data_IF_815246492932
#
_entry.id   IF_815246492932
#
_cell.length_a   1.000
_cell.length_b   1.000
_cell.length_c   1.000
_cell.angle_alpha   90.00
_cell.angle_beta   90.00
_cell.angle_gamma   90.00
#
_symmetry.space_group_name_H-M   'P 1'
#
loop_
_entity.id
_entity.type
_entity.pdbx_description
1 polymer ?
#
# COMPACT_ATOMS: atom_id res chain seq x y z
N UNK A 1 30.80 -32.76 -3.38
CA UNK A 1 30.30 -31.42 -2.92
C UNK A 1 28.92 -31.46 -3.65
N UNK A 2 28.03 -31.18 -1.95
CA UNK A 2 26.37 -30.75 -2.40
C UNK A 2 26.32 -29.40 -2.48
N UNK A 3 25.73 -28.84 -4.12
CA UNK A 3 25.06 -27.94 -4.60
C UNK A 3 24.14 -27.33 -2.95
N UNK A 4 24.57 -26.10 -2.76
CA UNK A 4 23.82 -25.56 -1.68
C UNK A 4 22.45 -25.15 -2.24
N UNK A 5 21.32 -25.08 -2.59
CA UNK A 5 20.03 -24.37 -2.64
C UNK A 5 20.02 -23.77 -1.92
N UNK A 6 20.11 -22.30 -2.29
CA UNK A 6 19.90 -21.19 -2.23
C UNK A 6 18.13 -21.18 -1.94
N UNK A 7 17.72 -21.28 -0.79
CA UNK A 7 16.57 -20.77 -0.54
C UNK A 7 16.25 -19.30 -1.36
N UNK A 8 15.71 -18.93 -2.23
CA UNK A 8 15.11 -18.07 -2.95
C UNK A 8 13.56 -17.56 -1.77
N UNK A 9 14.04 -16.81 -0.75
CA UNK A 9 12.99 -16.25 -0.26
C UNK A 9 11.63 -15.90 -0.82
N UNK A 10 10.73 -16.85 -0.71
CA UNK A 10 9.30 -16.82 -2.54
C UNK A 10 8.88 -15.44 -1.90
N UNK A 11 9.23 -14.38 -2.71
CA UNK A 11 8.50 -13.22 -2.19
C UNK A 11 6.59 -13.29 -2.92
N UNK A 12 6.18 -13.19 -1.97
CA UNK A 12 4.19 -13.62 -1.52
C UNK A 12 4.10 -13.07 -2.59
N UNK A 13 3.57 -13.28 -4.24
CA UNK A 13 3.07 -12.19 -4.86
C UNK A 13 1.87 -12.42 -4.98
N UNK A 14 1.23 -11.25 -5.50
CA UNK A 14 -0.71 -11.21 -5.55
C UNK A 14 -0.46 -11.16 -7.20
N UNK A 15 -2.21 -12.00 -6.77
CA UNK A 15 -2.96 -11.31 -8.46
C UNK A 15 -3.08 -10.39 -8.40
N UNK A 16 -3.49 -9.61 -9.87
CA UNK A 16 -4.11 -8.68 -9.97
C UNK A 16 -5.15 -8.33 -8.85
N UNK A 17 -6.12 -9.55 -8.82
CA UNK A 17 -7.56 -8.89 -7.95
C UNK A 17 -7.13 -8.47 -6.05
N UNK A 18 -6.26 -9.64 -6.46
CA UNK A 18 -5.59 -9.66 -4.57
C UNK A 18 -4.85 -8.19 -4.45
N UNK A 19 -4.08 -7.70 -4.95
CA UNK A 19 -3.59 -6.33 -5.38
C UNK A 19 -4.82 -5.33 -5.15
N UNK A 20 -5.58 -5.36 -6.00
CA UNK A 20 -6.94 -4.18 -5.87
C UNK A 20 -7.81 -4.27 -5.06
N UNK A 21 -8.29 -5.62 -3.87
CA UNK A 21 -8.82 -5.51 -3.07
C UNK A 21 -7.84 -5.16 -1.75
N UNK A 22 -6.12 -5.48 -1.59
CA UNK A 22 -5.57 -5.06 -0.64
C UNK A 22 -5.54 -3.67 -0.60
N UNK A 23 -5.18 -2.57 -1.69
CA UNK A 23 -5.13 -1.50 -2.36
C UNK A 23 -6.47 -0.68 -1.53
N UNK A 24 -7.68 -1.14 -2.21
CA UNK A 24 -8.96 -0.55 -2.01
C UNK A 24 -9.27 -0.50 -0.23
N UNK A 25 -9.21 -1.52 0.12
CA UNK A 25 -9.18 -1.72 1.63
C UNK A 25 -8.42 -0.68 2.64
N UNK A 26 -7.08 -0.55 2.04
CA UNK A 26 -5.99 0.21 2.52
C UNK A 26 -5.90 1.46 2.47
N UNK A 27 -6.84 2.16 1.50
CA UNK A 27 -6.56 3.42 0.69
C UNK A 27 -6.74 4.18 1.91
N UNK A 28 -7.88 4.28 2.63
CA UNK A 28 -8.31 5.42 3.45
C UNK A 28 -7.32 5.18 4.50
N UNK A 29 -6.49 4.06 5.33
CA UNK A 29 -5.68 4.61 5.95
C UNK A 29 -4.48 5.03 5.66
N UNK A 30 -4.13 4.61 4.28
CA UNK A 30 -2.99 5.37 3.23
C UNK A 30 -3.34 6.65 3.85
N UNK A 31 -4.19 7.24 3.28
CA UNK A 31 -4.63 8.72 3.39
C UNK A 31 -4.83 9.35 4.80
N UNK A 32 -4.88 9.00 5.72
CA UNK A 32 -5.44 9.05 6.73
C UNK A 32 -3.31 9.40 7.41
N UNK A 33 -3.16 7.96 7.07
CA UNK A 33 -2.09 8.09 7.62
C UNK A 33 -0.51 9.04 7.24
N UNK A 34 -1.17 9.38 5.59
CA UNK A 34 -0.17 10.51 5.08
C UNK A 34 -0.25 11.52 5.69
N UNK A 35 -1.78 12.62 5.89
CA UNK A 35 -2.36 13.38 6.46
C UNK A 35 -1.65 13.71 7.90
N UNK A 36 -1.74 12.47 8.88
CA UNK A 36 -1.25 12.92 10.28
C UNK A 36 0.51 13.10 10.03
N UNK A 37 1.66 11.86 8.92
CA UNK A 37 2.44 12.22 9.35
C UNK A 37 2.90 13.26 8.45
N UNK A 38 2.48 14.68 7.49
CA UNK A 38 2.92 15.61 6.99
C UNK A 38 2.52 16.65 8.07
N UNK A 39 1.48 16.41 8.82
CA UNK A 39 0.97 17.54 10.05
C UNK A 39 1.60 18.46 10.05
N UNK A 40 2.47 18.15 10.13
CA UNK A 40 4.14 19.05 11.13
C UNK A 40 4.34 19.94 9.76
N UNK A 41 4.76 18.94 8.35
CA UNK A 41 5.43 19.75 7.50
C UNK A 41 4.62 20.97 6.66
N UNK A 42 3.11 20.79 6.95
CA UNK A 42 1.85 21.06 6.18
C UNK A 42 1.41 22.46 6.60
N UNK A 43 1.10 23.90 5.64
CA UNK A 43 0.29 24.59 6.50
C UNK A 43 -0.87 24.44 6.50
N UNK A 44 -1.89 25.56 7.59
CA UNK A 44 -3.04 25.06 8.18
C UNK A 44 -3.58 25.26 7.43
N UNK A 45 -3.72 25.47 5.89
CA UNK A 45 -4.63 25.84 4.99
C UNK A 45 -4.17 24.58 3.65
N UNK A 46 -3.33 23.86 3.83
CA UNK A 46 -2.67 22.83 3.07
C UNK A 46 -4.09 21.90 2.59
N UNK A 47 -4.14 21.03 1.46
CA UNK A 47 -4.96 20.53 1.14
C UNK A 47 -5.68 19.45 2.28
N UNK A 48 -5.00 18.58 2.36
CA UNK A 48 -4.72 17.60 3.44
C UNK A 48 -4.67 17.91 4.77
N UNK A 49 -5.06 19.46 5.22
CA UNK A 49 -5.38 19.58 6.23
C UNK A 49 -6.49 20.09 6.20
N UNK A 50 -7.35 20.29 4.96
CA UNK A 50 -8.22 20.91 5.70
C UNK A 50 -9.55 20.04 4.91
N UNK A 51 -9.10 19.10 3.91
CA UNK A 51 -10.13 18.35 2.87
C UNK A 51 -9.36 16.55 3.52
N UNK A 52 -8.49 16.52 3.88
CA UNK A 52 -7.83 15.05 4.15
C UNK A 52 -8.82 14.20 4.14
N UNK A 53 -9.47 14.19 5.74
CA UNK A 53 -10.91 13.63 6.36
C UNK A 53 -11.94 12.90 5.17
N UNK A 54 -12.37 14.17 4.45
CA UNK A 54 -13.65 14.01 3.25
C UNK A 54 -12.80 13.07 2.53
N UNK A 55 -11.76 13.29 2.09
CA UNK A 55 -11.53 11.80 1.03
C UNK A 55 -11.47 10.64 1.72
N UNK A 56 -10.76 10.79 2.93
CA UNK A 56 -10.74 9.17 3.83
C UNK A 56 -12.34 8.81 3.84
N UNK A 57 -13.01 9.49 4.43
CA UNK A 57 -14.58 9.13 4.03
C UNK A 57 -15.13 8.80 2.72
N UNK A 58 -14.89 9.34 1.95
CA UNK A 58 -15.11 8.79 0.48
C UNK A 58 -14.79 7.46 0.19
N UNK A 59 -13.40 7.38 0.36
CA UNK A 59 -12.19 6.06 -0.12
C UNK A 59 -13.26 4.77 1.42
N UNK A 60 -13.99 5.50 2.32
CA UNK A 60 -14.16 4.39 2.94
C UNK A 60 -15.40 3.53 3.42
N UNK A 61 -16.36 4.25 2.53
CA UNK A 61 -17.73 3.47 2.00
C UNK A 61 -17.42 2.03 1.39
N UNK A 62 -16.18 2.24 0.36
CA UNK A 62 -15.96 0.39 -0.16
C UNK A 62 -15.13 -0.59 0.54
N UNK A 63 -14.56 -0.36 1.65
CA UNK A 63 -13.66 -0.64 2.63
C UNK A 63 -14.20 -2.44 3.08
N UNK A 64 -15.37 -2.00 3.52
CA UNK A 64 -16.17 -3.19 4.54
C UNK A 64 -15.88 -4.96 3.42
N UNK A 65 -16.79 -4.64 2.37
CA UNK A 65 -16.91 -5.07 0.98
C UNK A 65 -15.76 -6.03 0.37
N UNK A 66 -14.72 -5.07 0.65
CA UNK A 66 -13.55 -5.91 0.34
C UNK A 66 -12.77 -6.77 1.11
N UNK A 67 -13.03 -6.29 2.29
CA UNK A 67 -12.11 -7.32 3.59
C UNK A 67 -11.96 -8.44 2.94
N UNK A 68 -12.86 -9.31 2.74
CA UNK A 68 -12.51 -10.76 2.68
C UNK A 68 -11.79 -11.01 1.91
N UNK A 69 -11.18 -10.54 0.51
CA UNK A 69 -10.55 -10.82 0.07
C UNK A 69 -9.11 -10.11 0.29
N UNK A 70 -9.12 -8.73 0.60
CA UNK A 70 -8.33 -8.35 1.16
C UNK A 70 -7.42 -9.07 2.42
N UNK A 71 -8.10 -9.81 3.35
CA UNK A 71 -7.65 -10.36 4.46
C UNK A 71 -6.59 -11.53 3.58
N UNK A 72 -7.18 -12.53 3.16
CA UNK A 72 -6.62 -13.38 2.20
C UNK A 72 -5.02 -13.04 1.62
N UNK A 73 -5.00 -11.80 1.12
CA UNK A 73 -3.67 -11.06 0.43
C UNK A 73 -3.05 -10.72 1.67
N UNK A 74 -3.47 -10.11 2.52
CA UNK A 74 -2.57 -9.79 3.82
C UNK A 74 -2.42 -11.33 3.96
N UNK A 75 -2.71 -11.91 4.53
CA UNK A 75 -2.09 -13.60 5.03
C UNK A 75 -1.11 -14.10 4.31
N UNK A 76 -1.21 -14.17 3.13
CA UNK A 76 -0.34 -14.24 1.90
C UNK A 76 0.92 -13.78 2.18
N UNK A 77 0.76 -12.92 1.73
CA UNK A 77 1.89 -11.67 2.17
C UNK A 77 2.68 -11.79 3.53
N UNK A 78 1.62 -11.85 4.49
CA UNK A 78 2.22 -12.18 5.92
C UNK A 78 3.07 -13.31 5.99
N UNK A 79 2.70 -14.39 5.66
CA UNK A 79 3.27 -16.02 5.67
C UNK A 79 3.95 -15.44 4.76
N UNK A 80 4.19 -15.09 3.32
CA UNK A 80 5.56 -14.67 2.58
C UNK A 80 6.92 -14.24 3.35
N UNK A 81 6.37 -12.97 4.54
CA UNK A 81 7.73 -12.52 5.39
C UNK A 81 7.85 -13.33 6.41
N UNK A 82 6.77 -13.90 6.86
CA UNK A 82 7.21 -14.82 7.88
C UNK A 82 6.07 -15.68 8.36
N UNK A 83 6.49 -17.14 7.77
CA UNK A 83 5.69 -18.13 8.02
C UNK A 83 4.82 -17.97 9.06
N UNK A 84 5.48 -17.86 10.40
CA UNK A 84 4.79 -18.23 11.50
C UNK A 84 3.96 -16.50 11.91
N UNK A 85 4.11 -15.62 11.95
CA UNK A 85 3.40 -14.65 12.11
C UNK A 85 2.41 -14.61 11.07
N UNK A 86 2.46 -15.33 9.79
CA UNK A 86 1.58 -15.17 8.86
C UNK A 86 0.05 -16.38 9.69
N UNK A 87 0.50 -17.75 10.29
CA UNK A 87 0.52 -18.76 10.91
C UNK A 87 -0.78 -18.13 11.77
N UNK A 88 0.06 -17.32 13.40
CA UNK A 88 -0.80 -16.74 14.41
C UNK A 88 -1.94 -15.52 13.32
N UNK A 89 -1.47 -14.30 12.74
CA UNK A 89 -2.65 -13.70 12.19
C UNK A 89 -3.96 -14.44 11.37
N UNK A 90 -3.61 -15.68 10.89
CA UNK A 90 -4.59 -16.21 10.34
C UNK A 90 -5.58 -17.01 11.04
N UNK A 91 -5.43 -17.14 12.73
CA UNK A 91 -5.99 -17.44 13.72
C UNK A 91 -6.65 -16.37 14.28
N UNK A 92 -6.62 -14.86 13.98
CA UNK A 92 -7.08 -13.56 14.83
C UNK A 92 -8.52 -13.73 13.79
N UNK A 93 -9.74 -13.64 14.53
CA UNK A 93 -11.12 -12.92 14.40
C UNK A 93 -11.25 -11.48 13.51
N UNK A 94 -11.59 -10.57 12.79
CA UNK A 94 -12.02 -9.78 12.12
C UNK A 94 -12.09 -8.49 13.11
N UNK A 95 -12.39 -8.77 14.13
CA UNK A 95 -12.46 -7.66 14.99
C UNK A 95 -11.40 -7.19 15.54
N UNK A 96 -10.33 -7.99 15.45
CA UNK A 96 -8.99 -8.14 15.96
C UNK A 96 -7.56 -8.09 14.88
N UNK A 97 -8.01 -8.66 13.98
CA UNK A 97 -7.52 -8.65 12.63
C UNK A 97 -7.72 -7.16 11.67
N UNK A 98 -8.70 -6.59 11.54
CA UNK A 98 -8.82 -5.15 10.94
C UNK A 98 -7.89 -4.47 11.63
N UNK A 99 -8.09 -4.07 12.74
CA UNK A 99 -6.91 -3.01 13.06
C UNK A 99 -5.51 -3.20 13.11
N UNK A 100 -5.34 -4.79 13.13
CA UNK A 100 -3.73 -5.00 13.11
C UNK A 100 -3.18 -4.38 11.67
N UNK A 101 -4.26 -4.77 10.86
CA UNK A 101 -3.46 -4.78 9.42
C UNK A 101 -3.52 -2.94 9.19
N UNK A 102 -4.69 -2.29 9.51
CA UNK A 102 -4.92 -0.93 9.98
C UNK A 102 -3.45 -0.29 10.24
N UNK A 103 -3.28 -0.45 11.51
CA UNK A 103 -1.97 0.06 12.23
C UNK A 103 -0.59 -0.24 11.07
N UNK A 104 -0.65 -1.57 10.31
CA UNK A 104 0.72 -1.93 10.04
C UNK A 104 0.69 -1.07 8.46
N UNK A 105 -0.92 -0.62 8.03
CA UNK A 105 -0.73 0.28 6.78
C UNK A 105 -0.01 1.60 7.22
N UNK A 106 -0.70 1.95 8.39
CA UNK A 106 -0.05 3.48 8.80
C UNK A 106 1.25 3.31 9.33
N UNK A 107 1.76 2.24 10.33
CA UNK A 107 3.26 2.56 10.17
C UNK A 107 4.44 1.96 8.83
N UNK A 108 4.06 1.13 7.62
CA UNK A 108 4.48 1.03 6.25
C UNK A 108 4.73 3.03 5.84
N UNK A 109 3.07 3.69 5.81
CA UNK A 109 3.04 5.31 5.46
C UNK A 109 3.84 5.62 5.92
N UNK A 110 3.86 5.80 7.12
CA UNK A 110 5.01 6.79 7.96
C UNK A 110 6.43 6.38 7.47
N UNK A 111 6.73 5.44 8.05
CA UNK A 111 8.22 4.91 6.92
C UNK A 111 8.62 5.15 5.93
N UNK A 112 7.41 5.27 5.04
CA UNK A 112 7.55 5.40 3.13
C UNK A 112 7.78 6.75 3.24
N UNK A 113 6.78 7.83 3.69
CA UNK A 113 6.66 9.27 3.94
C UNK A 113 8.05 10.12 4.28
N UNK A 114 8.82 10.71 3.45
CA UNK A 114 10.10 11.78 3.91
C UNK A 114 8.79 13.18 4.03
N UNK A 115 9.50 14.09 5.44
CA UNK A 115 8.89 14.94 5.59
C UNK A 115 9.05 15.96 4.62
N UNK A 116 10.03 16.17 3.95
CA UNK A 116 10.54 16.87 2.38
C UNK A 116 9.67 16.56 1.30
N UNK A 117 8.75 15.42 1.72
CA UNK A 117 8.07 15.41 0.20
C UNK A 117 6.61 15.59 0.44
N UNK A 118 6.50 16.26 1.45
CA UNK A 118 4.71 16.28 1.93
C UNK A 118 4.36 17.74 1.05
N UNK A 119 4.72 18.71 0.70
CA UNK A 119 4.64 20.00 -0.18
C UNK A 119 3.87 19.16 -1.36
N UNK A 120 4.62 18.11 -2.28
CA UNK A 120 4.42 17.60 -3.25
C UNK A 120 3.09 16.42 -3.34
N UNK A 121 3.50 15.41 -1.85
CA UNK A 121 2.23 15.05 -1.62
C UNK A 121 0.74 15.69 -1.72
N UNK A 122 0.86 16.60 -1.29
CA UNK A 122 -0.56 17.74 -1.11
C UNK A 122 -1.02 17.75 -2.14
N UNK A 123 -0.14 18.43 -2.83
CA UNK A 123 -0.57 18.75 -3.80
C UNK A 123 -0.96 17.81 -4.85
N UNK A 124 -0.45 16.53 -5.21
CA UNK A 124 -0.59 15.56 -5.74
C UNK A 124 -2.13 14.98 -5.23
N UNK A 125 -2.47 14.83 -4.05
CA UNK A 125 -3.87 14.50 -3.47
C UNK A 125 -4.76 16.00 -3.89
N UNK A 126 -4.61 16.63 -3.92
CA UNK A 126 -5.37 17.86 -4.52
C UNK A 126 -5.76 17.55 -5.87
N UNK A 127 -5.11 17.48 -6.54
CA UNK A 127 -4.90 17.32 -8.15
C UNK A 127 -6.25 16.09 -8.10
N UNK A 128 -6.14 15.28 -7.57
CA UNK A 128 -6.77 14.11 -7.65
C UNK A 128 -8.18 13.86 -7.03
N UNK A 129 -8.50 15.08 -6.23
CA UNK A 129 -9.61 15.00 -5.88
C UNK A 129 -10.70 15.43 -6.20
N UNK A 130 -10.87 16.38 -7.35
CA UNK A 130 -11.96 16.45 -8.21
C UNK A 130 -12.55 14.91 -8.83
N UNK A 131 -11.70 13.94 -8.92
CA UNK A 131 -12.03 12.53 -9.63
C UNK A 131 -12.89 11.79 -8.66
N UNK A 132 -13.41 11.02 -9.65
CA UNK A 132 -14.18 10.10 -9.06
C UNK A 132 -13.29 8.65 -8.46
N UNK A 133 -13.77 8.31 -7.19
CA UNK A 133 -12.57 7.26 -6.33
C UNK A 133 -11.81 6.15 -7.68
N UNK A 134 -12.90 5.44 -8.93
CA UNK A 134 -12.71 4.62 -9.61
C UNK A 134 -11.60 5.44 -10.29
N UNK A 135 -11.53 6.86 -11.31
CA UNK A 135 -10.83 6.87 -11.78
C UNK A 135 -9.58 7.06 -10.97
N UNK A 136 -9.14 7.89 -10.26
CA UNK A 136 -8.70 7.90 -9.17
C UNK A 136 -7.65 7.02 -9.14
N UNK A 137 -8.17 5.81 -8.71
CA UNK A 137 -7.41 4.42 -8.37
C UNK A 137 -6.45 4.03 -9.68
N UNK A 138 -7.31 4.11 -10.73
CA UNK A 138 -6.97 3.46 -11.92
C UNK A 138 -5.56 4.39 -12.42
N UNK A 139 -5.47 5.92 -12.39
CA UNK A 139 -4.71 6.43 -12.74
C UNK A 139 -3.78 6.50 -11.79
N UNK A 140 -3.62 6.47 -10.09
CA UNK A 140 -2.59 5.70 -9.46
C UNK A 140 -1.82 4.54 -9.83
N UNK A 141 -2.91 3.33 -10.03
CA UNK A 141 -2.38 2.13 -10.80
C UNK A 141 -1.27 2.45 -11.72
N UNK A 142 -2.07 3.17 -12.95
CA UNK A 142 -1.29 3.43 -13.89
C UNK A 142 0.20 3.91 -13.49
N UNK A 143 0.59 5.08 -12.56
CA UNK A 143 1.54 5.56 -12.33
C UNK A 143 2.14 4.29 -11.60
N UNK A 144 2.16 3.53 -10.95
CA UNK A 144 2.51 2.52 -10.37
C UNK A 144 2.91 1.64 -11.08
N UNK A 145 2.09 1.50 -12.20
CA UNK A 145 3.02 0.73 -13.53
C UNK A 145 4.19 1.39 -14.52
N UNK A 146 3.76 2.43 -14.56
CA UNK A 146 4.96 3.29 -15.42
C UNK A 146 6.15 3.53 -14.31
N UNK A 147 5.94 3.80 -13.12
CA UNK A 147 7.44 3.77 -12.40
C UNK A 147 8.06 2.29 -12.67
N UNK A 148 7.25 1.37 -12.14
CA UNK A 148 7.62 0.29 -12.04
C UNK A 148 8.61 -0.10 -13.36
N UNK A 149 7.75 -0.01 -14.24
CA UNK A 149 8.07 -0.47 -15.77
C UNK A 149 9.34 0.94 -15.99
N UNK A 150 9.80 2.01 -15.57
CA UNK A 150 10.83 2.94 -15.69
C UNK A 150 12.24 2.16 -14.50
N UNK A 151 11.39 1.52 -12.90
CA UNK A 151 12.67 1.16 -12.11
C UNK A 151 13.16 -0.38 -13.06
N UNK A 152 12.48 -0.83 -14.00
CA UNK A 152 12.43 -2.56 -14.34
C UNK A 152 13.59 -2.38 -15.47
N UNK A 153 13.43 -0.83 -16.44
CA UNK A 153 14.66 -0.39 -16.77
C UNK A 153 15.66 -0.14 -16.52
N UNK A 154 15.89 0.91 -15.26
CA UNK A 154 17.02 0.70 -14.15
C UNK A 154 17.39 -0.40 -14.18
N UNK A 155 16.98 -1.24 -13.57
CA UNK A 155 17.45 -2.60 -13.10
C UNK A 155 17.88 -3.32 -13.95
N UNK A 156 17.35 -3.66 -15.27
CA UNK A 156 17.86 -4.12 -16.22
C UNK A 156 19.44 -3.72 -16.48
N UNK A 157 20.29 -3.02 -15.81
CA UNK A 157 21.62 -2.24 -15.48
C UNK A 157 21.84 -2.22 -13.81
N UNK A 158 21.20 -3.08 -13.43
CA UNK A 158 21.57 -2.85 -11.71
C UNK A 158 21.08 -4.02 -11.22
N UNK A 159 21.71 -4.59 -10.69
CA UNK A 159 21.66 -5.95 -9.80
C UNK A 159 21.83 -4.84 -8.11
N UNK A 160 20.04 -5.02 -7.69
CA UNK A 160 20.11 -4.81 -6.33
C UNK A 160 19.15 -3.83 -6.38
N UNK A 161 17.45 -4.05 -6.21
CA UNK A 161 16.71 -2.99 -5.84
C UNK A 161 15.65 -3.23 -5.53
N UNK A 162 15.62 -2.78 -4.14
CA UNK A 162 14.29 -2.94 -2.85
C UNK A 162 13.31 -2.93 -3.62
N UNK A 163 12.06 -3.67 -3.79
CA UNK A 163 10.93 -3.48 -4.11
C UNK A 163 10.27 -2.61 -3.34
N UNK A 164 9.60 -1.44 -3.76
CA UNK A 164 8.49 -0.43 -3.32
C UNK A 164 7.32 -1.57 -2.41
N UNK A 165 7.38 -1.49 -1.40
CA UNK A 165 6.92 -2.12 -0.49
C UNK A 165 6.82 -3.23 -0.08
N UNK A 166 7.60 -4.51 -1.15
CA UNK A 166 7.65 -5.81 -1.19
C UNK A 166 6.06 -6.47 -1.59
N UNK A 167 5.84 -5.86 -2.93
CA UNK A 167 4.33 -6.19 -3.04
C UNK A 167 4.98 -6.59 -4.71
N UNK A 168 4.81 -7.79 -5.13
CA UNK A 168 5.53 -8.37 -6.63
C UNK A 168 3.97 -8.67 -6.94
N UNK A 169 3.81 -7.88 -8.06
CA UNK A 169 2.35 -8.76 -8.97
C UNK A 169 2.87 -9.78 -9.85
N UNK A 170 2.34 -10.63 -9.99
CA UNK A 170 2.68 -12.04 -11.12
C UNK A 170 1.93 -11.52 -11.94
N UNK A 171 3.23 -12.01 -13.05
CA UNK A 171 2.63 -12.16 -14.48
C UNK A 171 1.79 -12.98 -14.34
N UNK A 172 0.60 -12.74 -14.73
CA UNK A 172 -0.83 -13.08 -15.82
C UNK A 172 -0.30 -14.73 -16.15
#
# INVERSE_FOLDING_TARGET
MCPTLASAATQACLTRSEARSVLTYSLPQVIDGTARRCRQALPADAFLSTHGQEIVQRYSGPREQYWPQARSAFLKLSRGRDEAMGAIAAQLPDETLKPLVDATVSGLVAQAIHLESCEEIDFAIDLLSPLPPQNTAGLIALFIEVAARSETIARQGAANSKALGGLTICKD
#
